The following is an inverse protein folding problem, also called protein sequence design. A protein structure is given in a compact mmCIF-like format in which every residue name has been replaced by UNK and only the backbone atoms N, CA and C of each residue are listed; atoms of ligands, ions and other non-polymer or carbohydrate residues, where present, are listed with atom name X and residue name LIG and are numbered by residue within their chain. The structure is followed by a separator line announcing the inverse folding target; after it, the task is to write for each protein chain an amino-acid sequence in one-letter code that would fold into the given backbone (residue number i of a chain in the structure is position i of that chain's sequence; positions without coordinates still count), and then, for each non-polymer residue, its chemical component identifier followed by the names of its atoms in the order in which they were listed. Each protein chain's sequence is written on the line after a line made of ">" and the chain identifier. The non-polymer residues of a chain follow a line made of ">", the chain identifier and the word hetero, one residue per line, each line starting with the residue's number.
data_IF_618964625282
#
_entry.id   IF_618964625282
#
_cell.length_a   1.000
_cell.length_b   1.000
_cell.length_c   1.000
_cell.angle_alpha   90.00
_cell.angle_beta   90.00
_cell.angle_gamma   90.00
#
_symmetry.space_group_name_H-M   'P 1'
#
loop_
_entity.id
_entity.type
_entity.pdbx_description
1 polymer ?
#
# COMPACT_ATOMS: atom_id res chain seq x y z
N UNK A 1 -13.34 -7.46 -17.77
CA UNK A 1 -13.83 -8.52 -16.93
C UNK A 1 -15.04 -9.21 -17.23
N UNK A 2 -16.08 -8.51 -17.49
CA UNK A 2 -17.81 -9.54 -17.21
C UNK A 2 -17.26 -11.14 -18.45
N UNK A 3 -16.05 -10.96 -19.66
CA UNK A 3 -15.88 -12.24 -20.14
C UNK A 3 -15.06 -13.25 -19.55
N UNK A 4 -14.55 -12.85 -18.80
CA UNK A 4 -13.22 -13.63 -18.11
C UNK A 4 -14.03 -14.09 -17.05
N UNK A 5 -15.01 -13.21 -16.10
CA UNK A 5 -15.79 -13.93 -15.05
C UNK A 5 -17.26 -14.80 -15.59
N UNK A 6 -17.52 -14.57 -16.97
CA UNK A 6 -18.31 -15.67 -17.44
C UNK A 6 -17.38 -17.32 -18.07
N UNK A 7 -16.09 -16.80 -18.39
CA UNK A 7 -15.70 -17.95 -18.52
C UNK A 7 -14.97 -18.71 -17.57
N UNK A 8 -14.89 -17.77 -16.33
CA UNK A 8 -14.38 -18.66 -15.33
C UNK A 8 -15.33 -19.61 -14.36
N UNK A 9 -16.51 -19.12 -14.58
CA UNK A 9 -17.71 -19.84 -13.76
C UNK A 9 -18.21 -20.76 -14.91
N UNK A 10 -18.06 -20.91 -15.88
CA UNK A 10 -18.56 -22.13 -17.22
C UNK A 10 -17.28 -23.14 -17.04
N UNK A 11 -15.83 -22.81 -16.04
CA UNK A 11 -14.74 -24.11 -16.46
C UNK A 11 -14.60 -25.07 -15.41
N UNK A 12 -14.75 -25.88 -15.73
CA UNK A 12 -14.32 -27.09 -14.71
C UNK A 12 -13.63 -27.08 -14.32
N UNK A 13 -12.56 -26.18 -14.26
CA UNK A 13 -11.16 -26.27 -13.04
C UNK A 13 -10.93 -24.69 -13.45
N UNK A 14 -11.66 -23.61 -12.17
CA UNK A 14 -11.92 -22.39 -12.29
C UNK A 14 -10.43 -21.70 -12.04
N UNK A 15 -9.92 -21.23 -12.79
CA UNK A 15 -8.72 -20.44 -12.27
C UNK A 15 -8.69 -19.62 -10.81
N UNK A 16 -10.27 -18.91 -10.70
CA UNK A 16 -10.13 -18.64 -9.10
C UNK A 16 -10.97 -19.49 -8.71
N UNK A 17 -10.71 -20.35 -7.64
CA UNK A 17 -12.12 -21.07 -7.57
C UNK A 17 -12.39 -20.11 -6.29
N UNK A 18 -14.02 -19.85 -6.53
CA UNK A 18 -15.23 -18.90 -5.66
C UNK A 18 -14.89 -19.59 -4.19
N UNK A 19 -15.05 -20.56 -3.72
CA UNK A 19 -14.21 -20.81 -2.21
C UNK A 19 -12.68 -20.01 -2.08
N UNK A 20 -11.83 -19.34 -2.34
CA UNK A 20 -10.80 -18.73 -2.25
C UNK A 20 -11.40 -16.99 -2.06
N UNK A 21 -12.26 -16.75 -2.45
CA UNK A 21 -12.53 -15.77 -2.26
C UNK A 21 -13.52 -15.50 -0.99
N UNK A 22 -14.25 -16.90 -0.47
CA UNK A 22 -14.60 -16.89 0.60
C UNK A 22 -13.74 -16.90 2.27
N UNK A 23 -12.33 -16.66 1.73
CA UNK A 23 -11.63 -16.69 3.05
C UNK A 23 -11.40 -15.23 2.98
N UNK A 24 -11.17 -15.11 4.49
CA UNK A 24 -11.13 -13.91 5.52
C UNK A 24 -9.88 -13.13 5.05
N UNK A 25 -8.86 -14.21 5.03
CA UNK A 25 -7.62 -14.13 5.12
C UNK A 25 -7.07 -13.50 3.88
N UNK A 26 -7.74 -13.97 2.93
CA UNK A 26 -7.47 -13.80 1.61
C UNK A 26 -7.92 -12.46 0.82
N UNK A 27 -9.03 -12.94 1.05
CA UNK A 27 -9.83 -11.01 0.59
C UNK A 27 -9.52 -10.42 1.40
N UNK A 28 -9.45 -10.40 2.34
CA UNK A 28 -8.82 -9.41 3.79
C UNK A 28 -7.60 -8.75 3.22
N UNK A 29 -6.77 -9.61 2.56
CA UNK A 29 -5.39 -9.19 2.25
C UNK A 29 -5.28 -9.34 0.91
N UNK A 30 -6.24 -9.03 0.27
CA UNK A 30 -6.01 -8.85 -1.15
C UNK A 30 -6.66 -6.95 -1.17
N UNK A 31 -7.69 -6.98 -0.36
CA UNK A 31 -8.05 -5.48 -0.37
C UNK A 31 -7.31 -4.74 0.19
N UNK A 32 -6.65 -4.74 1.30
CA UNK A 32 -5.27 -4.39 2.08
C UNK A 32 -4.32 -4.36 1.32
N UNK A 33 -3.97 -5.26 0.42
CA UNK A 33 -2.77 -5.22 -0.54
C UNK A 33 -3.26 -3.73 -1.82
N UNK A 34 -4.22 -4.10 -2.14
CA UNK A 34 -4.84 -3.22 -3.21
C UNK A 34 -4.85 -1.52 -2.50
N UNK A 35 -5.11 -1.27 -0.96
CA UNK A 35 -5.27 0.30 -0.77
C UNK A 35 -4.06 0.48 -0.23
N UNK A 36 -3.01 -0.54 0.05
CA UNK A 36 -1.69 0.00 0.36
C UNK A 36 -1.25 0.32 -0.79
N UNK A 37 -1.18 -0.48 -2.43
CA UNK A 37 -0.42 0.36 -3.19
C UNK A 37 -1.04 1.67 -3.51
N UNK A 38 -2.46 1.83 -3.44
CA UNK A 38 -3.07 2.82 -4.14
C UNK A 38 -2.27 4.12 -3.31
N UNK A 39 -2.06 3.88 -2.14
CA UNK A 39 -1.69 4.78 -1.00
C UNK A 39 0.04 5.09 -1.42
N UNK A 40 0.80 4.28 -1.14
CA UNK A 40 1.94 3.96 -1.56
C UNK A 40 2.52 4.67 -2.91
N UNK A 41 1.85 4.17 -4.09
CA UNK A 41 2.17 4.65 -5.19
C UNK A 41 1.66 5.47 -6.00
N UNK A 42 0.53 6.12 -4.81
CA UNK A 42 -0.58 7.40 -5.41
C UNK A 42 0.79 8.44 -5.26
N UNK A 43 1.38 8.13 -3.51
CA UNK A 43 1.73 9.14 -3.22
C UNK A 43 3.23 9.01 -3.71
N UNK A 44 4.19 8.35 -3.78
CA UNK A 44 5.13 8.33 -4.91
C UNK A 44 5.21 8.86 -6.13
N UNK A 45 4.07 9.15 -7.20
CA UNK A 45 3.85 9.55 -8.29
C UNK A 45 3.54 10.87 -8.01
N UNK A 46 2.72 11.35 -7.02
CA UNK A 46 2.07 12.69 -6.86
C UNK A 46 3.26 13.75 -6.27
N UNK A 47 3.99 12.83 -5.39
CA UNK A 47 5.25 13.52 -4.47
C UNK A 47 6.39 14.32 -5.84
N UNK A 48 6.51 12.92 -6.98
CA UNK A 48 7.38 12.78 -7.61
C UNK A 48 6.88 14.03 -8.57
N UNK A 49 5.54 14.14 -9.16
CA UNK A 49 5.05 15.33 -10.19
C UNK A 49 5.43 16.76 -9.40
N UNK A 50 5.17 17.08 -7.90
CA UNK A 50 5.36 18.02 -7.65
C UNK A 50 6.99 18.38 -7.21
N UNK A 51 7.36 17.58 -7.10
CA UNK A 51 9.07 18.08 -6.95
C UNK A 51 9.35 18.56 -8.18
N UNK A 52 9.40 17.78 -9.31
CA UNK A 52 9.43 18.03 -10.42
C UNK A 52 9.33 19.16 -11.11
N UNK A 53 7.52 19.31 -11.26
CA UNK A 53 6.48 20.44 -11.85
C UNK A 53 6.59 21.48 -10.79
N UNK A 54 6.42 21.66 -9.41
CA UNK A 54 5.71 22.59 -8.56
C UNK A 54 7.46 23.30 -8.25
N UNK A 55 8.27 22.30 -7.56
CA UNK A 55 9.20 22.46 -7.06
C UNK A 55 10.77 22.41 -8.32
N UNK A 56 10.68 22.41 -9.33
CA UNK A 56 11.08 22.59 -10.53
C UNK A 56 12.76 22.03 -10.81
N UNK A 57 12.48 20.97 -9.59
CA UNK A 57 13.65 19.81 -9.68
C UNK A 57 13.81 18.81 -10.93
N UNK A 58 15.47 18.69 -11.10
CA UNK A 58 15.15 17.55 -12.20
C UNK A 58 15.04 16.26 -11.46
N UNK A 59 15.13 15.40 -12.53
CA UNK A 59 14.82 13.45 -12.50
C UNK A 59 15.79 13.20 -11.20
N UNK A 60 17.04 13.56 -11.32
CA UNK A 60 18.25 13.69 -10.44
C UNK A 60 17.46 13.72 -8.99
N UNK A 61 17.66 15.12 -8.97
CA UNK A 61 17.37 15.51 -7.83
C UNK A 61 15.79 15.13 -7.11
N UNK A 62 14.91 14.67 -7.88
CA UNK A 62 13.77 14.14 -7.50
C UNK A 62 13.70 12.70 -6.09
N UNK A 63 14.32 11.97 -7.27
CA UNK A 63 15.27 10.76 -7.13
C UNK A 63 16.03 10.78 -6.16
N UNK A 64 16.69 11.47 -5.58
CA UNK A 64 17.13 12.21 -4.30
C UNK A 64 16.60 12.04 -3.32
N UNK A 65 15.03 13.35 -3.54
CA UNK A 65 14.54 13.80 -2.49
C UNK A 65 13.68 12.73 -2.16
N UNK A 66 13.00 11.40 -2.76
CA UNK A 66 12.19 10.38 -2.60
C UNK A 66 13.12 9.31 -1.81
N UNK A 67 14.76 9.25 -2.12
CA UNK A 67 15.12 8.57 -1.42
C UNK A 67 15.29 8.08 0.30
N UNK A 68 15.02 9.07 0.94
CA UNK A 68 14.53 8.63 2.36
C UNK A 68 13.41 7.67 2.48
N UNK A 69 12.55 7.90 1.83
CA UNK A 69 11.67 7.01 1.80
C UNK A 69 11.94 5.38 1.57
N UNK A 70 12.42 5.56 0.37
CA UNK A 70 12.75 4.33 -0.34
C UNK A 70 14.04 3.35 1.15
N UNK A 71 14.95 4.29 1.27
CA UNK A 71 16.04 3.75 2.16
C UNK A 71 15.19 2.92 3.76
N UNK A 72 14.05 3.87 4.10
CA UNK A 72 13.12 3.35 5.22
C UNK A 72 12.58 1.92 4.92
N UNK A 73 11.84 1.99 3.76
CA UNK A 73 11.38 0.87 3.74
C UNK A 73 12.12 -0.34 2.95
N UNK A 74 13.72 -0.04 2.71
CA UNK A 74 14.48 -1.47 2.59
C UNK A 74 14.78 -1.55 4.18
N UNK A 75 15.52 -0.70 4.96
CA UNK A 75 15.29 -0.92 5.98
C UNK A 75 14.20 -1.09 7.36
N UNK A 76 12.96 -1.20 6.58
CA UNK A 76 11.80 -1.63 7.20
C UNK A 76 11.90 -2.79 6.94
N UNK A 77 12.13 -3.37 5.49
CA UNK A 77 12.00 -4.70 5.26
C UNK A 77 12.98 -5.86 5.51
N UNK A 78 14.20 -5.47 6.60
CA UNK A 78 15.00 -5.87 6.96
C UNK A 78 14.37 -6.64 8.41
N UNK A 79 14.16 -5.62 8.92
CA UNK A 79 13.69 -5.37 10.48
C UNK A 79 11.94 -6.17 10.56
N UNK A 80 10.85 -6.07 9.45
CA UNK A 80 9.97 -6.73 9.50
C UNK A 80 9.89 -8.28 9.54
N UNK A 81 11.14 -9.45 8.68
CA UNK A 81 11.43 -10.15 8.72
C UNK A 81 11.77 -10.82 9.71
N UNK A 82 12.28 -10.27 11.43
CA UNK A 82 12.84 -10.75 12.24
C UNK A 82 11.41 -10.56 13.25
N UNK A 83 10.76 -9.16 12.95
CA UNK A 83 9.80 -8.82 13.91
C UNK A 83 8.46 -9.77 13.53
N UNK A 84 8.23 -10.04 12.64
CA UNK A 84 7.01 -10.89 12.52
C UNK A 84 7.29 -12.39 12.98
N UNK A 85 8.47 -13.05 13.23
CA UNK A 85 8.83 -13.99 13.90
C UNK A 85 8.67 -13.84 15.33
N UNK A 86 8.78 -13.10 16.16
CA UNK A 86 8.49 -12.20 17.32
C UNK A 86 6.83 -11.95 18.07
N UNK A 87 6.47 -11.87 16.71
CA UNK A 87 4.82 -10.76 17.36
C UNK A 87 4.00 -11.13 16.27
N UNK A 88 4.28 -11.90 15.41
CA UNK A 88 2.92 -12.35 14.63
C UNK A 88 2.12 -11.27 13.46
N UNK A 89 1.46 -11.84 12.40
CA UNK A 89 1.39 -10.78 11.24
C UNK A 89 0.21 -9.61 11.84
N UNK A 90 -0.38 -10.08 12.87
CA UNK A 90 -1.64 -8.57 12.60
C UNK A 90 -1.16 -7.75 13.33
N UNK A 91 0.05 -7.21 14.50
CA UNK A 91 0.50 -5.82 14.78
C UNK A 91 1.65 -5.40 14.07
N UNK A 92 2.45 -6.35 12.91
CA UNK A 92 2.98 -5.24 12.15
C UNK A 92 2.23 -5.15 11.12
N UNK A 93 0.56 -5.37 10.68
CA UNK A 93 0.43 -5.00 9.52
C UNK A 93 -0.38 -3.78 9.89
N UNK A 94 -1.11 -4.03 11.15
CA UNK A 94 -1.68 -2.59 11.96
C UNK A 94 -1.03 -1.77 12.05
N UNK A 95 -0.10 -1.56 12.74
CA UNK A 95 1.13 -0.89 12.89
C UNK A 95 1.79 -0.18 12.09
N UNK A 96 1.87 -0.47 10.87
CA UNK A 96 2.75 0.16 9.84
C UNK A 96 1.93 0.53 9.22
N UNK A 97 0.59 0.28 8.94
CA UNK A 97 -1.06 0.96 8.00
C UNK A 97 -0.86 2.00 8.67
N UNK A 98 -0.97 2.10 10.27
CA UNK A 98 -1.31 3.08 10.89
C UNK A 98 -0.30 4.18 11.24
N UNK A 99 0.98 4.38 10.99
CA UNK A 99 1.71 5.32 10.81
C UNK A 99 2.43 5.32 9.66
N UNK A 100 2.00 4.69 8.74
CA UNK A 100 1.85 5.54 7.13
C UNK A 100 0.82 6.05 6.73
N UNK A 101 -0.15 5.94 7.42
CA UNK A 101 -1.43 7.20 7.73
C UNK A 101 -0.93 8.03 8.06
N UNK A 102 -0.50 8.29 9.50
CA UNK A 102 0.35 9.25 9.87
C UNK A 102 1.49 9.93 9.12
N UNK A 103 2.08 8.78 8.74
CA UNK A 103 3.17 9.86 7.22
C UNK A 103 2.55 10.67 6.61
N UNK A 104 1.29 10.03 5.59
CA UNK A 104 0.69 10.73 4.50
C UNK A 104 -0.24 12.10 5.03
N UNK A 105 -0.95 11.74 6.17
CA UNK A 105 -1.50 12.82 7.08
C UNK A 105 -0.80 14.13 7.39
N UNK A 106 0.57 13.30 8.17
CA UNK A 106 1.84 14.75 8.23
C UNK A 106 1.85 15.48 7.20
N UNK A 107 2.11 14.99 6.45
CA UNK A 107 2.75 15.20 4.59
C UNK A 107 0.77 16.19 4.37
N UNK A 108 0.09 15.99 4.31
CA UNK A 108 -1.03 17.07 4.11
C UNK A 108 -1.68 18.07 5.24
N UNK A 109 -0.79 17.65 5.87
CA UNK A 109 -0.96 19.13 6.96
C UNK A 109 0.51 19.98 7.23
N UNK A 110 1.29 19.40 6.55
CA UNK A 110 2.60 20.34 6.35
C UNK A 110 2.31 21.41 5.53
N UNK A 111 0.93 21.83 4.77
CA UNK A 111 0.31 23.60 4.28
C UNK A 111 0.92 23.36 2.57
N UNK A 112 0.80 24.27 1.84
CA UNK A 112 0.59 24.32 0.48
C UNK A 112 2.33 24.40 0.02
N UNK A 113 3.37 24.80 1.03
CA UNK A 113 4.75 24.87 0.18
C UNK A 113 5.53 24.31 1.32
N UNK A 114 5.60 23.17 2.27
CA UNK A 114 6.68 23.05 3.12
C UNK A 114 8.08 22.62 2.95
N UNK A 115 9.19 22.97 3.74
CA UNK A 115 10.42 22.93 3.63
C UNK A 115 10.57 21.50 3.56
N UNK A 116 11.92 21.53 2.55
CA UNK A 116 12.15 19.51 2.38
C UNK A 116 12.06 19.10 3.32
N UNK A 117 12.79 19.88 4.64
CA UNK A 117 13.19 18.96 5.50
C UNK A 117 11.82 18.38 6.42
N UNK A 118 10.88 19.32 6.53
CA UNK A 118 9.02 18.68 7.45
C UNK A 118 8.96 17.77 5.81
N UNK A 119 9.29 17.42 5.18
CA UNK A 119 8.55 15.93 4.01
C UNK A 119 9.46 14.84 4.79
N UNK A 120 10.43 14.74 4.96
CA UNK A 120 11.32 14.07 5.34
C UNK A 120 10.90 12.45 6.69
N UNK A 121 10.32 13.23 7.56
CA UNK A 121 9.28 12.18 8.62
C UNK A 121 8.34 11.47 8.09
N UNK A 122 7.91 12.22 7.40
CA UNK A 122 6.07 11.90 6.64
C UNK A 122 6.66 10.89 5.98
N UNK A 123 7.77 11.09 4.78
CA UNK A 123 8.16 10.32 4.00
C UNK A 123 8.96 8.98 4.31
N UNK A 124 9.40 9.08 5.64
CA UNK A 124 10.63 7.95 6.27
C UNK A 124 9.16 7.19 7.36
N UNK A 125 8.07 7.75 7.62
CA UNK A 125 7.00 7.10 7.93
C UNK A 125 6.26 6.04 7.02
N UNK A 126 5.97 6.92 5.96
CA UNK A 126 4.99 6.45 4.79
C UNK A 126 6.33 4.99 4.65
N UNK A 127 7.22 5.45 4.29
CA UNK A 127 8.31 4.08 4.02
C UNK A 127 8.42 2.56 5.22
N UNK A 128 8.49 2.98 6.18
CA UNK A 128 8.93 2.29 6.53
C UNK A 128 7.55 1.17 7.42
N UNK A 129 6.52 2.30 7.43
CA UNK A 129 4.88 1.22 7.66
C UNK A 129 3.97 0.61 6.43
N UNK A 130 4.81 0.98 5.65
CA UNK A 130 4.20 0.24 3.84
C UNK A 130 5.00 -0.94 3.82
N UNK A 131 6.56 -1.13 4.28
CA UNK A 131 7.41 -2.14 3.93
C UNK A 131 6.96 -3.43 5.28
N UNK A 132 6.05 -2.66 6.37
CA UNK A 132 6.08 -3.83 7.48
C UNK A 132 4.81 -4.22 7.68
N UNK A 133 3.54 -3.23 6.78
CA UNK A 133 2.41 -3.79 6.51
C UNK A 133 2.55 -4.86 5.13
N UNK A 134 3.58 -4.39 4.02
CA UNK A 134 3.54 -5.52 3.03
C UNK A 134 3.77 -6.85 3.28
N UNK A 135 4.92 -7.33 4.38
CA UNK A 135 5.57 -8.11 4.65
C UNK A 135 4.65 -9.20 5.45
N UNK A 136 3.56 -8.76 6.65
CA UNK A 136 2.64 -9.18 7.29
C UNK A 136 1.37 -9.52 6.27
N UNK A 137 0.95 -8.74 5.35
CA UNK A 137 -0.03 -9.61 4.87
C UNK A 137 0.46 -10.03 3.83
N UNK A 138 1.58 -10.02 2.96
CA UNK A 138 1.69 -11.69 2.08
C UNK A 138 2.16 -12.79 2.92
N UNK A 139 2.50 -12.35 4.55
CA UNK A 139 2.80 -13.74 5.04
C UNK A 139 1.31 -14.39 5.30
N UNK A 140 0.03 -13.52 6.17
CA UNK A 140 -1.10 -14.04 6.18
C UNK A 140 -1.45 -14.60 4.89
N UNK A 141 -2.02 -13.82 3.41
CA UNK A 141 -2.55 -14.03 2.41
C UNK A 141 -1.30 -15.60 1.78
N UNK A 142 -0.53 -15.74 2.18
CA UNK A 142 0.42 -16.93 1.68
C UNK A 142 0.04 -18.12 2.34
N UNK A 143 0.35 -17.87 3.33
CA UNK A 143 0.05 -19.15 4.55
C UNK A 143 -1.53 -19.53 4.89
N UNK A 144 -2.57 -18.55 3.82
CA UNK A 144 -4.12 -18.83 3.98
C UNK A 144 -4.04 -19.78 2.87
N UNK A 145 -3.62 -19.90 1.79
CA UNK A 145 -3.59 -20.23 0.58
C UNK A 145 -3.85 -22.33 0.54
N UNK A 146 -4.96 -22.62 -0.13
CA UNK A 146 -4.84 -24.01 -0.06
C UNK A 146 -4.12 -24.81 -0.42
N UNK A 147 -4.08 -25.94 0.08
CA UNK A 147 -2.94 -27.02 -0.78
C UNK A 147 -3.29 -27.13 -1.88
N UNK A 148 -1.71 -27.18 -2.67
CA UNK A 148 -1.70 -27.61 -4.19
C UNK A 148 -2.50 -26.51 -4.88
N UNK A 149 -2.53 -25.19 -4.70
CA UNK A 149 -3.01 -24.04 -5.40
C UNK A 149 -2.05 -22.59 -4.46
N UNK A 150 -0.95 -22.12 -4.19
CA UNK A 150 -0.22 -21.88 -3.57
C UNK A 150 -0.30 -20.38 -4.98
N UNK A 151 0.17 -20.45 -5.84
CA UNK A 151 0.39 -19.97 -6.92
C UNK A 151 -0.55 -18.96 -7.56
N UNK A 152 -2.48 -19.77 -7.22
CA UNK A 152 -3.01 -18.50 -7.48
C UNK A 152 -3.28 -17.74 -6.33
N UNK A 153 -3.39 -18.17 -5.25
CA UNK A 153 -3.30 -17.06 -3.98
C UNK A 153 -2.34 -15.78 -4.38
N UNK A 154 -1.43 -16.31 -4.42
CA UNK A 154 -0.06 -14.91 -4.73
C UNK A 154 -0.36 -14.08 -6.17
N UNK A 155 -0.45 -14.93 -6.93
CA UNK A 155 -1.76 -14.24 -8.36
C UNK A 155 -2.41 -13.36 -8.12
N UNK A 156 -3.57 -13.98 -7.34
CA UNK A 156 -4.88 -12.84 -7.19
C UNK A 156 -4.12 -11.71 -6.52
N UNK A 157 -3.30 -11.78 -4.61
CA UNK A 157 -2.58 -10.71 -4.48
C UNK A 157 -2.16 -10.26 -5.01
N UNK A 158 -1.07 -10.19 -6.06
CA UNK A 158 -0.14 -9.32 -7.20
C UNK A 158 -1.30 -8.50 -8.03
N UNK A 159 -2.29 -9.13 -8.27
CA UNK A 159 -2.96 -8.20 -9.24
C UNK A 159 -3.84 -7.33 -8.63
N UNK A 160 -4.32 -8.04 -7.17
CA UNK A 160 -4.93 -7.00 -6.73
C UNK A 160 -4.54 -5.94 -6.41
N UNK A 161 -2.98 -5.86 -5.96
CA UNK A 161 -2.07 -4.98 -5.67
C UNK A 161 -1.51 -3.67 -6.97
N UNK A 162 -1.36 -4.15 -8.07
CA UNK A 162 -1.26 -3.64 -9.58
C UNK A 162 -2.20 -2.59 -9.80
N UNK A 163 -4.13 -2.99 -9.42
CA UNK A 163 -4.79 -2.66 -9.57
C UNK A 163 -4.92 -1.38 -8.61
N UNK A 164 -4.55 -1.70 -7.56
CA UNK A 164 -4.11 -0.41 -6.36
C UNK A 164 -3.35 0.60 -6.84
N UNK A 165 -2.15 -0.11 -7.49
CA UNK A 165 -1.19 1.05 -8.28
C UNK A 165 -1.24 1.93 -8.67
N UNK A 166 -2.08 0.85 -10.10
CA UNK A 166 -2.28 2.06 -11.09
C UNK A 166 -3.77 2.68 -11.14
N UNK A 167 -4.39 2.40 -9.88
CA UNK A 167 -5.70 3.62 -8.83
C UNK A 167 -4.91 4.40 -8.66
N UNK A 168 -4.26 4.54 -7.72
CA UNK A 168 -3.59 5.52 -6.82
C UNK A 168 -2.56 6.46 -8.15
N UNK A 169 -1.83 5.93 -8.53
CA UNK A 169 -1.30 6.86 -10.02
C UNK A 169 -2.61 7.32 -11.03
N UNK A 170 -3.48 6.75 -11.47
CA UNK A 170 -4.09 8.01 -12.19
C UNK A 170 -5.45 8.58 -11.22
N UNK A 171 -5.57 8.39 -10.03
CA UNK A 171 -6.00 9.51 -9.04
C UNK A 171 -5.67 10.39 -8.72
N UNK A 172 -4.03 10.20 -8.34
CA UNK A 172 -2.86 11.28 -8.39
C UNK A 172 -2.79 12.13 -8.80
N UNK A 173 -2.42 11.49 -10.49
CA UNK A 173 -2.36 12.58 -11.64
C UNK A 173 -3.87 13.42 -11.86
N UNK A 174 -4.99 13.01 -11.84
CA UNK A 174 -6.33 13.55 -11.99
C UNK A 174 -6.23 14.49 -10.71
N UNK A 175 -6.30 14.52 -9.60
CA UNK A 175 -5.96 15.48 -8.37
C UNK A 175 -5.36 16.18 -8.58
N UNK A 176 -3.76 16.45 -9.44
CA UNK A 176 -2.80 17.34 -9.15
C UNK A 176 -3.26 18.24 -10.52
N UNK A 177 -3.99 17.49 -11.74
CA UNK A 177 -4.05 18.18 -13.09
C UNK A 177 -5.62 19.54 -12.59
N UNK A 178 -6.56 18.62 -11.48
CA UNK A 178 -7.63 19.31 -11.52
C UNK A 178 -7.41 20.22 -10.48
N UNK A 179 -6.73 20.42 -9.12
CA UNK A 179 -6.13 20.76 -8.01
C UNK A 179 -6.09 22.22 -8.26
N UNK A 180 -6.31 23.13 -9.35
CA UNK A 180 -5.93 24.60 -9.88
C UNK A 180 -5.06 25.55 -8.49
N UNK A 181 -3.49 25.63 -9.35
CA UNK A 181 -2.26 26.36 -9.03
C UNK A 181 -1.92 26.62 -7.30
N UNK A 182 -2.86 25.91 -6.39
CA UNK A 182 -2.04 25.89 -4.91
C UNK A 182 -2.04 25.25 -3.99
N UNK A 183 -1.23 23.57 -4.41
CA UNK A 183 -0.83 22.48 -3.77
C UNK A 183 -2.17 21.94 -3.25
N UNK A 184 -3.39 21.98 -3.14
CA UNK A 184 -4.92 21.78 -2.94
C UNK A 184 -4.66 20.36 -3.76
N UNK A 185 -4.49 19.98 -4.67
CA UNK A 185 -4.19 18.68 -5.44
C UNK A 185 -3.32 17.64 -4.79
N UNK A 186 -2.04 17.87 -4.49
CA UNK A 186 -1.48 17.06 -3.46
C UNK A 186 -1.59 16.90 -2.58
N UNK A 187 -2.67 17.62 -1.65
CA UNK A 187 -2.77 17.42 -0.19
C UNK A 187 -4.03 16.65 0.05
N UNK A 188 -4.84 16.90 -1.14
CA UNK A 188 -5.93 15.83 -1.54
C UNK A 188 -5.55 14.67 -1.51
N UNK A 189 -4.58 13.89 -2.62
CA UNK A 189 -3.87 13.07 -2.65
C UNK A 189 -3.76 11.85 -1.80
N UNK A 190 -2.81 13.06 -0.71
CA UNK A 190 -2.26 12.47 0.46
C UNK A 190 -2.86 12.47 1.76
N UNK A 191 -4.06 13.27 1.84
CA UNK A 191 -5.36 12.40 2.28
C UNK A 191 -6.04 11.11 2.03
N UNK A 192 -6.36 11.13 0.78
CA UNK A 192 -6.78 9.82 0.09
C UNK A 192 -5.27 8.89 0.54
N UNK A 193 -4.63 8.84 0.42
CA UNK A 193 -4.06 7.66 0.44
C UNK A 193 -3.89 7.69 2.34
N UNK A 194 -3.45 8.85 3.08
CA UNK A 194 -3.72 8.58 4.57
C UNK A 194 -5.34 7.33 4.87
N UNK A 195 -6.20 7.98 4.23
CA UNK A 195 -7.86 7.15 4.61
C UNK A 195 -7.75 5.54 3.79
N UNK A 196 -6.92 5.19 3.00
CA UNK A 196 -6.76 4.32 2.65
C UNK A 196 -5.97 3.37 3.36
N UNK A 197 -4.64 3.56 4.00
CA UNK A 197 -4.16 3.13 4.82
C UNK A 197 -5.06 3.33 6.39
N UNK A 198 -5.83 3.80 6.49
CA UNK A 198 -6.35 3.93 7.89
C UNK A 198 -7.91 2.43 7.78
N UNK A 199 -8.11 2.95 6.76
CA UNK A 199 -8.79 1.59 5.88
C UNK A 199 -8.56 0.21 6.25
N UNK A 200 -7.33 0.38 5.46
CA UNK A 200 -6.46 -0.80 5.28
C UNK A 200 -5.90 -1.69 7.11
N UNK A 201 -5.50 -0.52 8.07
CA UNK A 201 -5.57 -0.67 9.29
C UNK A 201 -6.62 -1.54 10.00
N UNK A 202 -7.99 -0.65 9.95
CA UNK A 202 -9.35 -1.27 10.27
C UNK A 202 -9.34 -3.22 9.76
N UNK A 203 -9.25 -3.17 8.40
CA UNK A 203 -9.08 -4.50 7.54
C UNK A 203 -8.38 -5.67 8.14
N UNK A 204 -6.99 -5.13 8.27
CA UNK A 204 -6.24 -5.40 9.10
C UNK A 204 -6.73 -6.65 10.82
N UNK A 205 -7.48 -5.08 11.38
CA UNK A 205 -7.81 -5.93 12.78
C UNK A 205 -9.02 -6.76 12.63
N UNK A 206 -9.64 -7.06 11.26
CA UNK A 206 -10.64 -7.39 11.15
C UNK A 206 -10.78 -9.13 10.63
N UNK A 207 -9.38 -8.69 9.88
CA UNK A 207 -9.11 -10.07 8.59
C UNK A 207 -8.08 -10.69 9.01
N UNK A 208 -6.54 -10.33 9.83
CA UNK A 208 -5.49 -10.99 10.27
C UNK A 208 -5.75 -11.42 11.33
N UNK A 209 -5.33 -13.07 11.67
CA UNK A 209 -5.40 -13.39 12.57
C UNK A 209 -4.24 -13.14 13.41
N UNK A 210 -4.65 -13.22 15.22
CA UNK A 210 -3.79 -12.52 16.07
C UNK A 210 -2.63 -13.19 16.53
N UNK A 211 -2.57 -14.70 16.08
CA UNK A 211 -1.55 -15.68 16.51
C UNK A 211 -0.29 -16.16 15.80
N UNK A 212 1.13 -16.23 15.85
CA UNK A 212 1.90 -16.37 15.76
C UNK A 212 1.65 -18.22 14.94
N UNK A 213 1.94 -18.24 13.77
CA UNK A 213 2.11 -19.43 13.52
C UNK A 213 3.38 -20.69 14.36
N UNK A 214 3.00 -21.62 14.89
CA UNK A 214 3.90 -21.89 15.19
C UNK A 214 4.87 -22.49 14.20
N UNK A 215 6.17 -22.88 14.23
CA UNK A 215 7.12 -23.26 13.62
C UNK A 215 6.86 -24.67 13.09
#
# INVERSE_FOLDING_TARGET
>A
AALFALRERLAGSPALPPGLLRSRAISGGAVIGLLFNLGFYGMVFTASLDFQRGRGLSALETGIALFPAVAMTMFASALSGRLTRRTGDRPLVVCGMLLAALGLAGWAAAGPDPGYPLLVPPMMAAGFGTSFALTGTTATVMGAAPPGRPGVASALFNTTRQIGSATGVALGGSLLSTGGGSGGGLRTSMAVGALAFLAAAALAWRCVPATPREP
#
